data_IF_197055942314
#
_entry.id   IF_197055942314
#
_cell.length_a   1.000
_cell.length_b   1.000
_cell.length_c   1.000
_cell.angle_alpha   90.00
_cell.angle_beta   90.00
_cell.angle_gamma   90.00
#
_symmetry.space_group_name_H-M   'P 1'
#
loop_
_entity.id
_entity.type
_entity.pdbx_description
1 polymer ?
#
# COMPACT_ATOMS: atom_id res chain seq x y z
N UNK A 1 8.82 2.27 -20.65
CA UNK A 1 8.52 0.69 -20.77
C UNK A 1 7.64 1.06 -18.91
N UNK A 2 6.71 -0.04 -19.73
CA UNK A 2 5.65 -0.35 -18.61
C UNK A 2 6.13 -1.33 -17.75
N UNK A 3 5.96 -0.81 -16.51
CA UNK A 3 6.85 -1.38 -14.96
C UNK A 3 5.85 -3.15 -14.46
N UNK A 4 6.48 -4.31 -14.85
CA UNK A 4 5.76 -5.19 -14.61
C UNK A 4 5.56 -5.83 -12.45
N UNK A 5 4.70 -6.73 -12.55
CA UNK A 5 5.29 -6.95 -11.03
C UNK A 5 6.07 -7.77 -11.09
N UNK A 6 6.99 -7.65 -9.73
CA UNK A 6 8.17 -8.51 -9.96
C UNK A 6 7.95 -9.64 -7.76
N UNK A 7 8.55 -10.49 -7.89
CA UNK A 7 8.44 -10.89 -6.26
C UNK A 7 9.12 -10.04 -5.78
N UNK A 8 8.61 -9.98 -4.18
CA UNK A 8 9.63 -9.03 -3.14
C UNK A 8 10.59 -9.94 -2.48
N UNK A 9 11.13 -11.33 -2.96
CA UNK A 9 11.72 -11.96 -2.23
C UNK A 9 12.80 -12.73 -3.33
N UNK A 10 14.22 -13.02 -3.13
CA UNK A 10 14.94 -13.84 -4.10
C UNK A 10 14.12 -15.56 -4.26
N UNK A 11 14.35 -16.31 -3.12
CA UNK A 11 12.95 -17.22 -2.76
C UNK A 11 11.56 -17.13 -3.51
N UNK A 12 10.72 -17.08 -4.20
CA UNK A 12 9.70 -17.03 -5.29
C UNK A 12 8.87 -17.81 -4.77
N UNK A 13 9.14 -19.37 -3.77
CA UNK A 13 8.36 -20.35 -2.97
C UNK A 13 6.92 -19.46 -2.39
N UNK A 14 5.97 -20.43 -2.98
CA UNK A 14 4.46 -19.59 -2.01
C UNK A 14 4.57 -20.98 -1.14
N UNK A 15 4.08 -20.40 -0.20
CA UNK A 15 3.51 -21.65 0.96
C UNK A 15 1.86 -21.35 0.84
N UNK A 16 1.24 -20.07 1.25
CA UNK A 16 -0.07 -19.89 0.88
C UNK A 16 -0.35 -18.91 -0.30
N UNK A 17 -0.93 -19.49 -1.20
CA UNK A 17 -1.89 -18.62 -2.07
C UNK A 17 -2.84 -17.78 -1.81
N UNK A 18 -3.07 -16.63 -2.53
CA UNK A 18 -4.49 -15.53 -2.79
C UNK A 18 -5.69 -16.57 -2.49
N UNK A 19 -6.56 -16.16 -1.83
CA UNK A 19 -7.90 -16.60 -1.86
C UNK A 19 -7.89 -18.38 -1.53
N UNK A 20 -6.46 -19.01 -1.09
CA UNK A 20 -6.79 -20.39 -0.79
C UNK A 20 -6.43 -20.62 1.05
N UNK A 21 -7.32 -20.53 2.24
CA UNK A 21 -6.65 -20.69 3.49
C UNK A 21 -6.66 -22.33 3.53
N UNK A 22 -5.28 -22.24 3.70
CA UNK A 22 -4.72 -23.42 4.39
C UNK A 22 -3.93 -23.28 5.66
N UNK A 23 -4.47 -22.06 6.50
CA UNK A 23 -3.47 -21.85 7.95
C UNK A 23 -4.29 -22.99 8.70
N UNK A 24 -3.40 -23.80 9.35
CA UNK A 24 -3.55 -24.51 10.26
C UNK A 24 -3.55 -23.67 11.54
N UNK A 25 -3.80 -22.59 11.55
CA UNK A 25 -3.63 -21.45 12.78
C UNK A 25 -4.82 -21.87 13.79
N UNK A 26 -4.66 -22.30 15.40
CA UNK A 26 -5.75 -23.14 15.76
C UNK A 26 -6.80 -21.86 16.56
N UNK A 27 -6.64 -20.90 16.07
CA UNK A 27 -6.85 -19.05 16.86
C UNK A 27 -7.23 -18.03 16.16
N UNK A 28 -7.42 -18.25 14.34
CA UNK A 28 -7.21 -16.93 13.83
C UNK A 28 -8.35 -17.44 12.84
N UNK A 29 -9.49 -17.88 13.14
CA UNK A 29 -11.02 -18.03 12.56
C UNK A 29 -11.44 -16.16 12.60
N UNK A 30 -11.49 -15.76 13.22
CA UNK A 30 -12.29 -14.23 13.20
C UNK A 30 -11.33 -13.46 12.18
N UNK A 31 -10.16 -13.08 12.16
CA UNK A 31 -9.64 -12.39 10.81
C UNK A 31 -9.90 -12.59 9.79
N UNK A 32 -9.99 -13.71 9.68
CA UNK A 32 -10.09 -14.29 7.99
C UNK A 32 -11.94 -14.30 7.60
N UNK A 33 -12.68 -14.76 8.48
CA UNK A 33 -13.94 -14.28 8.24
C UNK A 33 -14.08 -12.98 7.56
N UNK A 34 -13.97 -11.75 7.40
CA UNK A 34 -13.80 -10.28 6.89
C UNK A 34 -13.31 -10.82 5.30
N UNK A 35 -12.54 -12.10 5.20
CA UNK A 35 -12.14 -12.08 3.60
C UNK A 35 -13.26 -13.09 3.03
N UNK A 36 -14.14 -13.57 3.84
CA UNK A 36 -14.82 -15.03 3.49
C UNK A 36 -14.10 -16.39 3.59
N UNK A 37 -13.46 -16.33 4.86
CA UNK A 37 -12.20 -17.13 5.69
C UNK A 37 -11.02 -17.62 3.98
N UNK A 38 -10.77 -16.28 3.24
CA UNK A 38 -9.90 -16.52 2.42
C UNK A 38 -8.87 -15.76 2.49
N UNK A 39 -7.61 -16.09 2.27
CA UNK A 39 -5.91 -15.75 2.87
C UNK A 39 -6.27 -14.18 1.45
N UNK A 40 -5.98 -12.81 2.05
CA UNK A 40 -5.97 -11.86 1.44
C UNK A 40 -4.67 -11.70 0.87
N UNK A 41 -3.54 -12.39 0.71
CA UNK A 41 -2.16 -11.99 0.12
C UNK A 41 -1.69 -13.33 -0.45
N UNK A 42 -0.71 -13.57 -0.41
CA UNK A 42 0.43 -14.62 -0.65
C UNK A 42 1.63 -14.29 0.06
N UNK A 43 1.97 -15.77 1.06
CA UNK A 43 2.82 -15.92 2.15
C UNK A 43 4.07 -16.97 1.37
N UNK A 44 5.41 -16.21 1.26
CA UNK A 44 6.77 -16.54 1.23
C UNK A 44 6.94 -16.98 2.48
N UNK A 45 7.57 -18.42 2.55
CA UNK A 45 8.34 -18.79 3.64
C UNK A 45 9.85 -18.18 3.62
N UNK A 46 10.30 -17.77 4.24
CA UNK A 46 11.42 -17.02 4.19
C UNK A 46 11.70 -17.04 6.14
N UNK A 47 13.78 -17.10 6.33
CA UNK A 47 14.09 -16.64 7.63
C UNK A 47 14.13 -15.29 8.14
N UNK A 48 13.77 -15.14 9.31
CA UNK A 48 14.06 -14.00 9.35
C UNK A 48 15.46 -12.85 8.94
N UNK A 49 15.33 -11.90 8.58
CA UNK A 49 16.00 -11.28 7.98
C UNK A 49 16.41 -11.53 6.50
N UNK A 50 15.81 -11.93 5.91
CA UNK A 50 16.20 -12.30 4.23
C UNK A 50 15.15 -10.90 4.31
N UNK A 51 16.31 -10.20 2.91
CA UNK A 51 15.39 -8.96 2.40
C UNK A 51 14.25 -8.81 1.63
N UNK A 52 13.43 -8.08 1.67
CA UNK A 52 12.23 -7.77 1.04
C UNK A 52 12.05 -6.76 0.10
N UNK A 53 12.04 -7.14 -1.17
CA UNK A 53 12.19 -5.86 -2.13
C UNK A 53 11.13 -5.45 -2.22
N UNK A 54 11.05 -3.99 -3.29
CA UNK A 54 10.32 -3.41 -3.99
C UNK A 54 9.87 -4.07 -4.89
N UNK A 55 8.49 -4.35 -5.06
CA UNK A 55 7.72 -5.27 -5.92
C UNK A 55 6.85 -4.40 -7.28
N UNK A 56 6.99 -3.00 -6.82
CA UNK A 56 6.45 -1.82 -7.84
C UNK A 56 7.04 -0.87 -7.51
N UNK A 57 7.63 -0.11 -8.12
CA UNK A 57 8.44 1.54 -7.72
C UNK A 57 7.00 2.32 -7.20
N UNK A 58 7.05 3.14 -6.24
CA UNK A 58 6.02 3.98 -5.55
C UNK A 58 6.39 4.63 -4.24
N UNK A 59 5.77 5.46 -3.67
CA UNK A 59 5.99 6.12 -2.52
C UNK A 59 5.46 4.75 -1.16
N UNK A 60 6.10 5.40 -0.68
CA UNK A 60 5.95 4.37 1.17
C UNK A 60 4.75 5.46 1.65
N UNK A 61 3.76 5.29 1.91
CA UNK A 61 2.37 5.67 2.34
C UNK A 61 2.42 5.21 3.81
N UNK A 62 2.69 3.85 4.27
CA UNK A 62 2.44 2.95 5.30
C UNK A 62 4.15 3.08 6.19
N UNK A 63 4.39 3.00 7.23
CA UNK A 63 5.30 2.45 8.17
C UNK A 63 5.09 2.44 9.38
N UNK A 64 4.63 1.20 10.21
CA UNK A 64 4.07 1.32 11.36
C UNK A 64 4.28 -0.21 11.81
N UNK A 65 3.96 -0.21 13.63
CA UNK A 65 3.65 -1.76 13.73
C UNK A 65 2.08 -1.84 14.02
N UNK A 66 1.96 -2.94 13.64
CA UNK A 66 0.19 -3.06 13.86
C UNK A 66 0.02 -4.62 14.39
N UNK A 67 -1.34 -4.45 15.40
CA UNK A 67 -1.20 -5.93 16.36
C UNK A 67 -1.05 -7.08 15.45
N UNK A 68 -1.90 -7.04 14.52
CA UNK A 68 -1.85 -8.17 13.60
C UNK A 68 -1.19 -8.84 12.85
N UNK A 69 -0.17 -7.70 11.68
CA UNK A 69 0.50 -7.98 10.64
C UNK A 69 1.84 -7.84 10.83
N UNK A 70 1.89 -6.72 12.18
CA UNK A 70 3.69 -6.64 12.74
C UNK A 70 3.94 -5.50 11.88
N UNK A 71 5.00 -5.68 11.82
CA UNK A 71 5.60 -4.45 11.07
C UNK A 71 5.11 -4.23 9.68
N UNK A 72 4.48 -3.35 9.42
CA UNK A 72 4.20 -3.01 8.09
C UNK A 72 4.67 -2.01 7.16
N UNK A 73 5.35 -1.98 5.98
CA UNK A 73 5.30 -1.12 4.86
C UNK A 73 4.20 -1.50 3.66
N UNK A 74 3.79 -0.18 3.43
CA UNK A 74 2.63 -0.25 2.35
C UNK A 74 3.79 0.73 1.50
N UNK A 75 3.23 0.72 -0.24
CA UNK A 75 4.29 1.36 -0.73
C UNK A 75 3.25 1.69 -1.98
N UNK A 76 2.53 2.76 -2.63
CA UNK A 76 1.56 3.79 -3.05
C UNK A 76 2.29 3.47 -4.53
N UNK A 77 1.63 3.11 -5.89
CA UNK A 77 1.58 3.38 -6.79
C UNK A 77 0.11 3.78 -7.85
N UNK A 78 -0.36 5.14 -8.03
CA UNK A 78 -2.04 5.00 -7.83
C UNK A 78 -3.07 4.74 -7.39
N UNK A 79 -3.83 4.04 -7.61
CA UNK A 79 -4.74 3.45 -6.89
C UNK A 79 -4.80 2.00 -5.98
N UNK A 80 -3.38 1.23 -6.77
CA UNK A 80 -2.81 0.33 -5.96
C UNK A 80 -1.73 0.34 -4.54
N UNK A 81 -1.80 -0.13 -3.68
CA UNK A 81 -1.12 -0.35 -2.97
C UNK A 81 -0.39 -1.89 -2.63
N UNK A 82 0.98 -1.71 -2.64
CA UNK A 82 1.66 -2.87 -2.38
C UNK A 82 2.25 -3.36 -0.63
N UNK A 83 1.24 -3.93 0.00
CA UNK A 83 1.50 -4.14 1.95
C UNK A 83 2.94 -5.61 1.78
N UNK A 84 3.29 -5.01 2.54
CA UNK A 84 4.71 -6.41 3.33
C UNK A 84 4.16 -6.48 4.43
N UNK A 85 3.90 -7.19 5.03
CA UNK A 85 3.90 -7.25 6.60
C UNK A 85 4.73 -8.63 7.11
N UNK A 86 4.77 -8.79 8.70
CA UNK A 86 5.51 -9.53 9.66
C UNK A 86 6.82 -9.22 9.69
N UNK A 87 7.32 -7.89 8.77
CA UNK A 87 9.02 -7.89 8.66
C UNK A 87 9.78 -7.85 9.91
N UNK A 88 10.97 -7.87 10.40
CA UNK A 88 11.88 -7.34 11.68
C UNK A 88 12.08 -6.12 11.55
N UNK A 89 12.83 -5.63 10.42
CA UNK A 89 13.04 -4.12 10.03
C UNK A 89 12.45 -3.34 9.05
N UNK A 90 12.44 -2.36 9.29
CA UNK A 90 12.40 -1.33 8.23
C UNK A 90 13.39 -0.37 7.93
N UNK A 91 13.67 -0.42 6.04
CA UNK A 91 14.99 -0.11 5.91
C UNK A 91 14.38 1.10 5.05
N UNK A 92 13.15 1.93 4.94
CA UNK A 92 12.37 3.01 4.52
C UNK A 92 12.15 3.97 5.07
N UNK A 93 12.05 4.71 4.98
CA UNK A 93 10.86 6.14 5.23
C UNK A 93 9.35 6.64 4.70
N UNK A 94 8.76 7.15 5.71
CA UNK A 94 7.40 7.49 5.23
C UNK A 94 7.57 8.78 4.35
N UNK A 95 6.91 8.84 2.74
CA UNK A 95 7.03 9.14 1.81
C UNK A 95 8.34 9.14 1.24
N UNK A 96 8.75 8.07 1.36
CA UNK A 96 10.20 7.87 0.75
C UNK A 96 9.82 7.50 -0.97
N UNK A 97 10.31 7.90 -1.71
CA UNK A 97 10.08 7.29 -3.22
C UNK A 97 11.07 6.51 -3.18
N UNK A 98 10.31 5.18 -3.56
CA UNK A 98 11.05 3.64 -3.88
C UNK A 98 10.82 3.24 -5.50
N UNK A 99 12.18 2.85 -5.97
CA UNK A 99 12.16 1.98 -7.11
C UNK A 99 11.76 0.48 -6.76
N UNK A 100 11.64 -0.68 -7.96
CA UNK A 100 11.22 -1.88 -7.95
C UNK A 100 12.59 -2.19 -7.77
N UNK A 101 12.59 -3.25 -7.35
CA UNK A 101 13.83 -4.36 -6.74
C UNK A 101 14.98 -3.49 -5.42
N UNK A 102 14.46 -2.38 -5.48
CA UNK A 102 15.15 -1.97 -4.02
C UNK A 102 14.65 -2.38 -2.98
N UNK A 103 15.65 -2.48 -2.28
CA UNK A 103 15.56 -3.07 -0.73
C UNK A 103 14.51 -2.44 0.32
N UNK A 104 13.25 -2.24 0.87
CA UNK A 104 12.30 -1.97 1.66
C UNK A 104 12.27 -2.59 2.88
N UNK A 105 12.79 -3.58 3.26
CA UNK A 105 12.90 -4.44 4.50
C UNK A 105 13.39 -5.47 4.86
N UNK A 106 13.49 -6.14 6.12
CA UNK A 106 14.18 -7.67 6.49
C UNK A 106 12.85 -8.44 6.96
N UNK A 107 12.47 -9.29 6.35
CA UNK A 107 11.57 -10.51 6.87
C UNK A 107 11.97 -10.70 8.04
N UNK A 108 10.29 -10.91 9.15
CA UNK A 108 10.38 -11.25 9.93
C UNK A 108 9.33 -12.59 10.89
N UNK A 109 8.91 -12.15 11.87
CA UNK A 109 8.15 -13.06 12.84
C UNK A 109 7.03 -12.17 13.22
N UNK A 110 6.99 -11.13 13.22
CA UNK A 110 6.43 -10.08 13.94
C UNK A 110 4.67 -10.15 13.68
N UNK A 111 4.02 -9.32 15.18
CA UNK A 111 3.06 -9.84 15.04
C UNK A 111 2.00 -11.14 14.68
N UNK A 112 1.14 -11.61 13.98
CA UNK A 112 0.82 -12.70 14.13
C UNK A 112 1.09 -13.59 13.08
N UNK A 113 2.44 -13.30 12.86
CA UNK A 113 3.26 -14.82 11.81
C UNK A 113 3.35 -15.81 12.61
N UNK A 114 2.64 -16.93 12.26
CA UNK A 114 2.46 -18.21 12.86
C UNK A 114 2.51 -19.38 11.45
N UNK A 115 2.52 -20.92 12.13
CA UNK A 115 4.02 -21.77 13.15
C UNK A 115 5.15 -20.62 13.12
N UNK A 116 5.58 -20.67 11.68
CA UNK A 116 6.67 -19.78 11.32
C UNK A 116 7.06 -18.53 10.67
N UNK A 117 8.02 -18.07 10.36
CA UNK A 117 8.70 -16.71 9.50
C UNK A 117 8.40 -16.72 8.47
N UNK A 118 7.71 -15.99 7.80
CA UNK A 118 7.17 -15.54 6.42
C UNK A 118 7.41 -14.13 6.46
N UNK A 119 6.65 -13.71 4.90
CA UNK A 119 6.31 -12.44 4.20
C UNK A 119 4.91 -12.84 3.76
N UNK A 120 4.18 -12.35 4.86
CA UNK A 120 3.12 -11.81 4.06
C UNK A 120 3.10 -10.45 3.05
N UNK A 121 2.62 -10.41 1.72
CA UNK A 121 2.07 -9.76 1.06
C UNK A 121 1.06 -9.48 0.10
N UNK A 122 0.65 -8.85 -0.16
CA UNK A 122 -0.61 -8.35 -0.50
C UNK A 122 -0.58 -7.06 -1.91
N UNK A 123 -1.98 -6.97 -2.70
CA UNK A 123 -1.91 -6.09 -3.43
C UNK A 123 -3.40 -5.45 -3.04
N UNK A 124 -3.83 -4.39 -3.04
CA UNK A 124 -4.80 -3.69 -2.83
C UNK A 124 -5.61 -2.50 -3.81
N UNK A 125 -6.42 -2.46 -4.29
CA UNK A 125 -7.06 -1.43 -5.10
C UNK A 125 -7.96 -0.40 -3.91
N UNK A 126 -7.72 0.78 -3.65
CA UNK A 126 -7.90 1.91 -2.54
C UNK A 126 -8.87 2.12 -3.27
N UNK A 127 -9.88 2.06 -4.60
CA UNK A 127 -10.87 2.61 -4.86
C UNK A 127 -11.83 1.56 -4.66
N UNK A 128 -11.79 0.61 -3.75
CA UNK A 128 -13.40 -0.62 -3.46
C UNK A 128 -13.23 0.15 -2.25
N UNK A 129 -14.64 0.05 -1.73
CA UNK A 129 -14.91 0.42 -0.30
C UNK A 129 -15.23 -0.39 0.86
N UNK A 130 -15.29 -1.92 0.45
CA UNK A 130 -15.03 -2.44 1.25
C UNK A 130 -14.14 -3.34 1.03
N UNK A 131 -13.23 -3.53 2.11
CA UNK A 131 -12.37 -4.35 3.06
C UNK A 131 -12.06 -5.65 1.81
N UNK A 132 -13.09 -6.83 1.70
CA UNK A 132 -12.76 -7.79 0.93
C UNK A 132 -12.52 -7.46 -0.52
N UNK A 133 -13.24 -6.33 -1.06
CA UNK A 133 -13.16 -5.97 -2.52
C UNK A 133 -11.71 -5.90 -2.78
N UNK A 134 -10.69 -4.71 -1.55
CA UNK A 134 -9.64 -3.90 -1.87
C UNK A 134 -8.32 -4.78 -2.19
N UNK A 135 -8.78 -6.27 -1.69
CA UNK A 135 -7.71 -7.28 -2.25
C UNK A 135 -8.11 -8.05 -3.43
N UNK A 136 -6.73 -8.55 -3.90
CA UNK A 136 -6.53 -9.21 -5.13
C UNK A 136 -5.09 -9.47 -5.69
N UNK A 137 -5.58 -10.94 -6.38
CA UNK A 137 -4.46 -11.76 -6.59
C UNK A 137 -3.25 -11.13 -7.08
N UNK A 138 -2.16 -11.34 -6.29
CA UNK A 138 -0.68 -10.75 -7.06
C UNK A 138 -0.65 -11.69 -8.31
N UNK A 139 -0.29 -10.82 -10.14
CA UNK A 139 -0.23 -11.84 -10.79
C UNK A 139 1.61 -11.42 -11.35
N UNK A 140 2.28 -12.08 -10.26
CA UNK A 140 4.03 -12.33 -11.02
C UNK A 140 4.33 -12.15 -11.93
N UNK A 141 5.34 -11.12 -12.21
CA UNK A 141 5.73 -11.33 -13.85
C UNK A 141 4.62 -10.87 -14.79
N UNK A 142 3.68 -9.87 -14.32
CA UNK A 142 2.79 -9.86 -15.25
C UNK A 142 2.34 -7.97 -14.96
N UNK A 143 1.98 -7.15 -15.59
CA UNK A 143 1.20 -6.18 -15.65
C UNK A 143 0.17 -6.15 -14.69
N UNK A 144 -0.02 -5.00 -14.42
CA UNK A 144 -1.58 -4.35 -13.48
C UNK A 144 -2.12 -4.04 -14.28
N UNK A 145 -3.46 -4.68 -14.74
CA UNK A 145 -4.18 -4.05 -15.76
C UNK A 145 -5.14 -2.89 -14.88
N UNK A 146 -5.91 -2.73 -13.23
CA UNK A 146 -6.04 -1.86 -13.14
C UNK A 146 -5.48 -0.91 -12.66
N UNK A 147 -4.34 -0.78 -12.52
CA UNK A 147 -3.32 0.71 -11.98
C UNK A 147 -4.12 1.80 -13.18
N UNK A 148 -4.53 2.59 -12.55
CA UNK A 148 -4.81 4.10 -12.62
C UNK A 148 -3.81 5.43 -11.87
N UNK A 149 -3.20 6.52 -12.50
CA UNK A 149 -2.68 7.04 -12.25
C UNK A 149 -3.38 7.60 -10.89
N UNK A 150 -4.66 7.79 -11.29
CA UNK A 150 -5.49 8.89 -10.21
C UNK A 150 -6.82 8.17 -9.79
N UNK A 151 -6.97 8.40 -8.58
CA UNK A 151 -8.57 8.37 -8.01
C UNK A 151 -9.26 9.39 -7.34
N UNK A 152 -10.55 8.69 -7.67
CA UNK A 152 -11.39 9.91 -6.74
C UNK A 152 -11.73 9.55 -4.85
N UNK A 153 -11.16 10.50 -4.24
CA UNK A 153 -11.66 10.18 -2.83
C UNK A 153 -12.97 11.02 -2.31
N UNK A 154 -13.64 10.61 -1.95
CA UNK A 154 -14.86 11.44 -1.15
C UNK A 154 -14.61 11.45 0.11
N UNK A 155 -14.58 13.03 0.69
CA UNK A 155 -14.24 13.21 1.75
C UNK A 155 -15.28 12.79 2.82
N UNK A 156 -14.75 11.74 3.49
CA UNK A 156 -15.47 11.54 5.47
C UNK A 156 -14.46 12.06 6.27
N UNK A 157 -15.51 12.90 6.90
CA UNK A 157 -15.04 13.70 8.09
C UNK A 157 -15.43 12.94 9.93
N UNK A 158 -16.22 11.89 9.49
CA UNK A 158 -17.06 11.21 10.26
C UNK A 158 -15.53 10.96 11.95
N UNK A 159 -14.66 10.36 11.38
CA UNK A 159 -13.69 10.13 12.19
C UNK A 159 -12.79 10.83 12.22
N UNK A 160 -11.99 11.71 11.03
CA UNK A 160 -11.13 12.35 11.02
C UNK A 160 -11.04 13.28 9.91
N UNK A 161 -11.37 14.79 10.87
CA UNK A 161 -11.37 16.01 10.12
C UNK A 161 -10.37 15.59 8.67
N UNK A 162 -10.49 16.04 7.51
CA UNK A 162 -10.03 16.06 5.80
C UNK A 162 -9.62 17.46 5.60
N UNK A 163 -8.32 17.36 5.33
CA UNK A 163 -7.85 18.63 4.71
C UNK A 163 -6.67 18.34 3.51
N UNK A 164 -6.33 18.78 2.73
CA UNK A 164 -5.03 18.63 1.71
C UNK A 164 -3.73 17.72 2.66
N UNK A 165 -3.66 18.38 3.69
CA UNK A 165 -2.12 18.16 4.51
C UNK A 165 -2.72 16.80 4.58
N UNK A 166 -3.57 16.47 5.21
CA UNK A 166 -4.00 15.00 6.16
C UNK A 166 -4.23 14.43 4.83
N UNK A 167 -4.89 15.02 3.84
CA UNK A 167 -4.79 13.19 2.03
C UNK A 167 -3.63 13.11 1.61
N UNK A 168 -2.31 14.39 1.68
CA UNK A 168 -0.93 14.52 1.42
C UNK A 168 -0.67 13.43 2.22
N UNK A 169 -0.40 13.48 3.63
CA UNK A 169 0.31 12.21 4.84
C UNK A 169 -0.44 10.89 4.36
N UNK A 170 -1.66 11.10 4.46
CA UNK A 170 -2.74 9.63 4.05
C UNK A 170 -2.32 8.60 2.64
N UNK A 171 -1.99 9.29 1.70
CA UNK A 171 -1.52 8.50 0.55
C UNK A 171 -0.53 8.99 -0.32
N UNK A 172 0.78 9.78 0.64
CA UNK A 172 1.83 10.08 -0.01
C UNK A 172 2.87 9.73 1.34
N UNK A 173 2.49 9.58 2.92
CA UNK A 173 3.45 9.40 3.84
C UNK A 173 4.00 10.87 4.19
N UNK A 174 3.59 11.84 3.46
CA UNK A 174 4.01 13.15 3.57
C UNK A 174 3.06 14.43 3.24
N UNK A 175 3.78 15.52 3.95
CA UNK A 175 2.93 16.53 3.82
C UNK A 175 3.15 17.39 2.42
N UNK A 176 4.38 17.12 2.23
CA UNK A 176 4.67 18.09 1.15
C UNK A 176 3.97 17.70 -0.37
N UNK A 177 3.18 16.61 -0.60
CA UNK A 177 2.01 17.08 -1.90
C UNK A 177 0.92 17.20 -1.90
N UNK A 178 0.45 17.94 -0.60
CA UNK A 178 -0.79 18.68 -0.43
C UNK A 178 -1.05 19.49 -1.27
N UNK A 179 -0.03 20.42 -1.95
CA UNK A 179 0.16 21.02 -3.11
C UNK A 179 -0.29 20.65 -4.67
N UNK A 180 0.38 19.34 -4.68
CA UNK A 180 0.70 18.46 -5.89
C UNK A 180 -1.46 18.27 -6.02
N UNK A 181 -1.79 17.73 -4.81
CA UNK A 181 -3.72 17.80 -4.82
C UNK A 181 -4.29 18.78 -4.94
N UNK A 182 -3.78 19.80 -4.46
CA UNK A 182 -4.26 21.46 -5.37
C UNK A 182 -4.54 21.31 -6.54
N UNK A 183 -3.65 21.18 -7.31
CA UNK A 183 -3.00 21.36 -8.80
C UNK A 183 -3.73 20.92 -9.48
N UNK A 184 -4.04 19.15 -9.12
CA UNK A 184 -5.16 18.55 -10.14
C UNK A 184 -6.58 18.60 -9.35
N UNK A 185 -6.94 19.64 -9.07
CA UNK A 185 -8.41 20.28 -8.23
C UNK A 185 -8.76 21.47 -8.86
N UNK A 186 -9.20 21.82 -9.68
CA UNK A 186 -9.32 23.34 -9.77
C UNK A 186 -10.17 23.86 -9.26
N UNK A 187 -11.23 23.30 -8.66
CA UNK A 187 -12.00 24.27 -7.52
C UNK A 187 -11.61 24.09 -6.22
N UNK A 188 -10.15 23.76 -5.86
CA UNK A 188 -9.29 23.93 -4.59
C UNK A 188 -8.35 24.57 -5.25
N UNK A 189 -7.85 25.41 -6.13
CA UNK A 189 -6.70 26.06 -6.43
C UNK A 189 -6.79 27.36 -5.71
N UNK A 190 -7.68 27.67 -4.57
CA UNK A 190 -7.81 28.67 -3.53
C UNK A 190 -7.50 28.48 -2.43
N UNK A 191 -7.75 26.96 -2.15
CA UNK A 191 -7.74 26.20 -0.78
C UNK A 191 -6.58 26.33 0.07
N UNK A 192 -7.02 27.09 1.41
CA UNK A 192 -5.81 26.86 2.40
C UNK A 192 -4.81 25.68 2.82
N UNK A 193 -3.71 25.08 3.39
CA UNK A 193 -3.12 24.25 3.31
C UNK A 193 -3.79 23.59 4.32
N UNK A 194 -4.46 24.03 5.26
CA UNK A 194 -5.31 23.29 6.53
C UNK A 194 -6.87 23.57 6.81
N UNK A 195 -7.14 24.50 5.78
CA UNK A 195 -8.47 24.34 5.40
C UNK A 195 -9.06 22.89 5.25
N UNK A 196 -10.37 22.53 6.23
CA UNK A 196 -11.19 21.37 6.35
C UNK A 196 -11.84 21.15 4.85
N UNK A 197 -11.57 20.30 3.96
CA UNK A 197 -12.53 20.14 3.04
C UNK A 197 -14.03 19.65 3.19
N UNK A 198 -15.25 19.98 2.61
CA UNK A 198 -16.28 19.84 2.71
C UNK A 198 -16.48 18.38 2.59
N UNK A 199 -17.89 17.87 3.29
CA UNK A 199 -17.97 16.78 4.05
C UNK A 199 -18.35 16.27 2.32
N UNK A 200 -18.54 15.10 1.79
CA UNK A 200 -18.98 14.32 0.87
C UNK A 200 -18.53 15.05 -0.57
N UNK A 201 -17.48 15.91 -0.70
CA UNK A 201 -16.57 16.69 -1.71
C UNK A 201 -15.71 16.06 -2.77
N UNK A 202 -16.11 15.26 -3.83
CA UNK A 202 -14.61 14.75 -4.26
C UNK A 202 -13.33 15.27 -4.68
N UNK A 203 -12.55 14.53 -4.51
CA UNK A 203 -10.71 15.20 -4.70
C UNK A 203 -10.13 14.04 -5.17
N UNK A 204 -9.80 14.85 -5.98
CA UNK A 204 -8.81 13.55 -7.70
C UNK A 204 -6.94 13.79 -6.65
N UNK A 205 -7.05 12.20 -6.19
CA UNK A 205 -5.68 11.65 -5.41
C UNK A 205 -4.81 11.97 -7.09
N UNK A 206 -3.91 12.33 -7.29
CA UNK A 206 -2.92 12.10 -8.34
C UNK A 206 -1.95 10.55 -7.53
N UNK A 207 -1.12 10.20 -8.61
CA UNK A 207 0.08 9.61 -8.66
C UNK A 207 1.18 10.46 -8.25
N UNK A 208 2.24 9.78 -7.60
CA UNK A 208 3.82 10.65 -6.94
C UNK A 208 4.20 11.35 -8.31
N UNK A 209 4.29 10.03 -9.59
CA UNK A 209 4.45 10.40 -10.87
C UNK A 209 4.05 11.94 -11.34
N UNK A 210 2.98 12.28 -11.33
CA UNK A 210 2.70 13.37 -11.82
C UNK A 210 3.38 14.89 -11.58
N UNK A 211 4.25 14.48 -10.43
CA UNK A 211 5.35 15.54 -10.16
C UNK A 211 6.59 16.11 -11.89
N UNK A 212 7.16 14.55 -12.36
CA UNK A 212 7.51 14.64 -13.38
C UNK A 212 7.92 15.22 -14.42
N UNK A 213 5.99 15.50 -14.95
CA UNK A 213 5.55 16.30 -16.11
C UNK A 213 5.95 17.43 -16.24
N UNK A 214 5.87 18.18 -14.93
CA UNK A 214 6.41 19.25 -14.93
C UNK A 214 7.60 19.59 -14.81
N UNK A 215 8.81 19.17 -14.23
CA UNK A 215 10.19 19.31 -14.62
C UNK A 215 10.98 19.34 -15.70
N UNK A 216 10.06 18.80 -16.85
CA UNK A 216 10.54 18.54 -18.09
C UNK A 216 11.06 19.90 -19.20
N UNK A 217 10.08 21.20 -18.46
CA UNK A 217 10.44 22.56 -19.19
C UNK A 217 11.14 23.56 -18.39
N UNK A 218 12.32 23.20 -17.92
CA UNK A 218 13.68 24.13 -17.36
C UNK A 218 14.73 23.89 -18.24
#
# INVERSE_FOLDING_TARGET
MEEILIYPTEDITIDQSFGLDNSKHPIRKDFYIIFDDKHSGVDFPVEVGTKVYCSYSGIVVRREFHKGMGNVISVRNGNIIFLYAHLDRFKVKLGQIIKQGNIIGLSGKSGGACPTAHLHFELRDITKPELKEMVFEPKFNQKIENLKDTFTYIVNNTNTKKSLVSLSKLYFGTEKFWGLIRNVNSDLANYKKNKILSERSKVIIPNYKVLRVNNRNC
#
